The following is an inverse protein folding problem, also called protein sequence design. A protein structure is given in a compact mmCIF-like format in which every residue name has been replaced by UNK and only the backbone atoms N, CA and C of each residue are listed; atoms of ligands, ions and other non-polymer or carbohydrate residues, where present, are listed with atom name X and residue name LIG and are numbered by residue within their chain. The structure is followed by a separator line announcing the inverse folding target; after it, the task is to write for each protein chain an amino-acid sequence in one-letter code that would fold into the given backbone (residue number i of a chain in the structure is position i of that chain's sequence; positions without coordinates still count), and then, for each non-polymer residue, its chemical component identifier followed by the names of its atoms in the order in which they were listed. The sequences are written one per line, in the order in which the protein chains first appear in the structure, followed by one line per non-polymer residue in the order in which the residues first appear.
data_IF_297865507979
#
_entry.id   IF_297865507979
#
_cell.length_a   1.000
_cell.length_b   1.000
_cell.length_c   1.000
_cell.angle_alpha   90.00
_cell.angle_beta   90.00
_cell.angle_gamma   90.00
#
_symmetry.space_group_name_H-M   'P 1'
#
loop_
_entity.id
_entity.type
_entity.pdbx_description
1 polymer ?
#
# COMPACT_ATOMS: atom_id res chain seq x y z
N UNK A 1 23.36 -4.35 7.08
CA UNK A 1 22.66 -4.71 6.10
C UNK A 1 21.17 -5.13 5.88
N UNK A 2 21.07 -6.67 6.83
CA UNK A 2 19.39 -6.66 6.90
C UNK A 2 18.62 -6.28 7.96
N UNK A 3 19.43 -5.53 8.79
CA UNK A 3 18.17 -4.87 9.72
C UNK A 3 18.04 -3.29 8.75
N UNK A 4 18.89 -3.03 7.97
CA UNK A 4 17.98 -1.97 6.92
C UNK A 4 17.16 -2.22 6.01
N UNK A 5 17.49 -3.46 5.27
CA UNK A 5 16.69 -3.88 3.95
C UNK A 5 15.86 -4.66 4.48
N UNK A 6 16.17 -5.36 5.42
CA UNK A 6 14.84 -6.37 5.87
C UNK A 6 14.19 -6.24 7.45
N UNK A 7 14.34 -4.92 7.98
CA UNK A 7 14.20 -5.06 9.42
C UNK A 7 14.63 -5.84 10.35
N UNK A 8 15.76 -6.25 10.33
CA UNK A 8 16.44 -7.58 10.97
C UNK A 8 15.52 -8.88 11.04
N UNK A 9 14.28 -8.67 9.72
CA UNK A 9 13.64 -10.19 10.02
C UNK A 9 12.70 -10.69 10.79
N UNK A 10 12.42 -9.35 11.95
CA UNK A 10 11.66 -9.62 13.10
C UNK A 10 10.49 -8.61 12.81
N UNK A 11 9.90 -8.55 11.19
CA UNK A 11 8.56 -7.58 11.53
C UNK A 11 7.32 -8.54 11.80
N UNK A 12 6.37 -7.99 12.34
CA UNK A 12 5.47 -8.63 12.67
C UNK A 12 4.58 -8.32 11.54
N UNK A 13 3.71 -9.71 11.20
CA UNK A 13 3.37 -10.39 9.97
C UNK A 13 1.52 -9.01 9.83
N UNK A 14 1.49 -8.43 10.79
CA UNK A 14 -0.14 -7.62 10.79
C UNK A 14 0.97 -6.07 10.46
N UNK A 15 2.13 -5.87 10.88
CA UNK A 15 2.54 -4.56 10.62
C UNK A 15 2.60 -4.71 9.17
N UNK A 16 3.94 -5.52 8.48
CA UNK A 16 3.86 -5.90 7.15
C UNK A 16 3.12 -5.97 6.08
N UNK A 17 1.82 -6.82 6.68
CA UNK A 17 0.78 -6.09 6.04
C UNK A 17 -0.15 -5.39 5.58
N UNK A 18 -0.14 -4.71 6.83
CA UNK A 18 -0.70 -2.81 6.86
C UNK A 18 0.15 -2.63 6.13
N UNK A 19 1.50 -2.46 5.85
CA UNK A 19 2.62 -1.43 5.14
C UNK A 19 2.37 -1.83 4.05
N UNK A 20 2.13 -2.97 3.50
CA UNK A 20 1.76 -3.61 1.89
C UNK A 20 0.30 -2.70 1.41
N UNK A 21 -0.39 -2.86 1.92
CA UNK A 21 -1.53 -2.00 2.03
C UNK A 21 -1.43 -0.92 1.85
N UNK A 22 -0.85 0.28 2.96
CA UNK A 22 -0.36 1.54 3.26
C UNK A 22 0.58 2.16 1.55
N UNK A 23 1.29 0.90 1.28
CA UNK A 23 1.51 1.28 -0.25
C UNK A 23 1.05 1.45 -1.43
N UNK A 24 -0.03 1.10 -1.24
CA UNK A 24 -0.85 1.51 -2.39
C UNK A 24 -1.31 2.61 -2.24
N UNK A 25 -1.27 3.64 -1.11
CA UNK A 25 -2.12 4.95 -0.88
C UNK A 25 -1.20 5.87 -1.11
N UNK A 26 -1.08 7.00 -1.77
CA UNK A 26 -0.43 8.44 -1.90
C UNK A 26 -1.55 9.41 -1.75
N UNK A 27 -0.99 10.49 -2.06
CA UNK A 27 -1.61 12.27 -2.62
C UNK A 27 -2.51 11.67 -3.56
N UNK A 28 -1.58 11.88 -4.69
CA UNK A 28 -2.43 11.47 -6.32
C UNK A 28 -3.34 10.28 -6.26
N UNK A 29 -3.30 9.07 -5.32
CA UNK A 29 -4.48 8.16 -5.76
C UNK A 29 -5.89 8.83 -4.60
N UNK A 30 -5.49 9.51 -3.43
CA UNK A 30 -6.56 10.22 -2.68
C UNK A 30 -7.29 11.10 -4.17
N UNK A 31 -6.68 11.74 -4.81
CA UNK A 31 -7.33 12.76 -5.57
C UNK A 31 -7.95 12.07 -6.82
N UNK A 32 -7.10 10.95 -7.54
CA UNK A 32 -7.73 10.11 -8.74
C UNK A 32 -8.91 9.34 -8.10
N UNK A 33 -8.97 8.59 -7.12
CA UNK A 33 -9.85 7.82 -6.80
C UNK A 33 -11.10 8.38 -6.32
N UNK A 34 -10.81 9.64 -5.49
CA UNK A 34 -12.00 10.70 -4.79
C UNK A 34 -12.66 10.90 -6.15
N UNK A 35 -12.22 11.35 -7.03
CA UNK A 35 -12.63 11.82 -9.24
C UNK A 35 -13.23 11.13 -9.31
N UNK A 36 -12.92 9.62 -9.24
CA UNK A 36 -14.03 8.54 -9.65
C UNK A 36 -14.86 8.12 -8.72
N UNK A 37 -14.62 8.44 -7.89
CA UNK A 37 -15.99 8.03 -6.95
C UNK A 37 -16.85 8.98 -6.89
N UNK A 38 -16.55 10.45 -6.90
CA UNK A 38 -17.85 11.28 -7.04
C UNK A 38 -18.14 11.16 -8.59
N UNK A 39 -17.19 10.89 -9.87
CA UNK A 39 -18.11 10.89 -11.15
C UNK A 39 -19.10 9.21 -11.67
N UNK A 40 -18.50 8.37 -10.46
CA UNK A 40 -18.94 7.00 -11.46
C UNK A 40 -19.57 6.24 -10.28
N UNK A 41 -19.53 7.06 -8.78
CA UNK A 41 -19.96 5.89 -7.56
C UNK A 41 -19.06 4.61 -7.02
N UNK A 42 -20.17 3.27 -7.24
CA UNK A 42 -19.88 2.33 -6.98
C UNK A 42 -19.04 1.53 -7.82
N UNK A 43 -18.74 2.35 -8.82
CA UNK A 43 -17.58 2.00 -9.80
C UNK A 43 -16.24 1.21 -9.22
N UNK A 44 -15.89 2.83 -8.58
CA UNK A 44 -14.52 3.18 -7.67
C UNK A 44 -14.29 2.02 -7.15
N UNK A 45 -15.23 1.19 -5.94
CA UNK A 45 -15.17 0.19 -5.58
C UNK A 45 -14.83 -0.66 -6.12
N UNK A 46 -15.75 -1.26 -7.17
CA UNK A 46 -15.56 -2.14 -7.91
C UNK A 46 -13.75 -2.53 -8.37
N UNK A 47 -13.45 -0.95 -9.03
CA UNK A 47 -12.04 -1.03 -9.78
C UNK A 47 -10.99 -1.92 -8.44
N UNK A 48 -11.22 -0.73 -7.10
CA UNK A 48 -10.48 -0.81 -6.07
C UNK A 48 -10.14 -2.49 -5.56
N UNK A 49 -11.29 -3.12 -5.31
CA UNK A 49 -11.64 -4.52 -5.35
C UNK A 49 -10.81 -5.42 -6.42
N UNK A 50 -10.32 -5.16 -7.51
CA UNK A 50 -9.65 -6.00 -8.10
C UNK A 50 -8.46 -5.83 -7.59
N UNK A 51 -7.68 -4.65 -7.49
CA UNK A 51 -6.22 -4.48 -6.42
C UNK A 51 -6.24 -5.98 -5.25
N UNK A 52 -7.43 -5.48 -4.44
CA UNK A 52 -7.66 -6.38 -3.55
C UNK A 52 -7.13 -7.90 -4.13
N UNK A 53 -8.16 -8.27 -4.90
CA UNK A 53 -7.93 -10.08 -5.17
C UNK A 53 -7.30 -10.14 -5.76
N UNK A 54 -6.00 -9.36 -6.71
CA UNK A 54 -4.65 -9.42 -7.34
C UNK A 54 -3.90 -9.67 -5.85
N UNK A 55 -3.67 -8.98 -5.12
CA UNK A 55 -2.85 -8.75 -3.62
C UNK A 55 -3.48 -9.84 -2.95
N UNK A 56 -4.90 -10.56 -2.84
CA UNK A 56 -4.44 -11.70 -1.88
C UNK A 56 -4.06 -13.33 -3.15
N UNK A 57 -4.57 -13.21 -4.07
CA UNK A 57 -3.60 -14.01 -5.10
C UNK A 57 -2.36 -14.42 -5.14
N UNK A 58 -1.28 -12.73 -4.82
CA UNK A 58 -0.19 -12.89 -4.65
C UNK A 58 0.54 -13.60 -3.62
N UNK A 59 -0.60 -13.03 -2.85
CA UNK A 59 0.22 -12.96 -0.99
C UNK A 59 0.06 -14.60 -1.10
N UNK A 60 -1.54 -15.55 -1.73
CA UNK A 60 -0.90 -17.08 -1.89
C UNK A 60 0.04 -18.12 -2.75
N UNK A 61 0.15 -17.44 -3.47
CA UNK A 61 0.38 -17.76 -4.61
C UNK A 61 2.21 -17.81 -5.17
N UNK A 62 2.46 -16.39 -5.08
CA UNK A 62 3.46 -15.86 -5.57
C UNK A 62 4.45 -15.61 -4.29
N UNK A 63 3.59 -14.80 -3.01
CA UNK A 63 4.73 -14.50 -1.76
C UNK A 63 5.64 -15.80 -1.17
N UNK A 64 5.12 -17.00 -1.27
CA UNK A 64 5.46 -18.11 -0.66
C UNK A 64 7.02 -18.74 -1.62
N UNK A 65 6.78 -18.48 -2.66
CA UNK A 65 7.88 -18.65 -3.88
C UNK A 65 9.11 -17.40 -3.66
N UNK A 66 9.06 -16.76 -3.51
CA UNK A 66 9.61 -15.26 -3.46
C UNK A 66 10.47 -15.57 -2.10
N UNK A 67 9.79 -16.23 -1.31
CA UNK A 67 10.61 -16.72 0.61
C UNK A 67 11.57 -17.73 0.08
N UNK A 68 11.50 -18.53 -0.75
CA UNK A 68 12.15 -19.58 -1.03
C UNK A 68 13.20 -19.13 -1.15
N UNK A 69 13.31 -18.12 -2.02
CA UNK A 69 14.61 -17.25 -2.58
C UNK A 69 15.71 -16.62 -1.50
N UNK A 70 15.07 -16.50 -0.66
CA UNK A 70 15.82 -16.25 0.66
C UNK A 70 16.59 -14.78 -0.08
N UNK A 71 16.72 -14.00 -0.78
CA UNK A 71 17.02 -12.75 -1.58
C UNK A 71 16.50 -11.65 -0.42
N UNK A 72 17.31 -10.43 -0.30
CA UNK A 72 17.36 -9.57 1.12
C UNK A 72 16.78 -8.38 -0.66
N UNK A 73 17.43 -8.52 -1.25
CA UNK A 73 17.19 -7.53 -2.78
C UNK A 73 16.90 -7.95 -3.80
N UNK A 74 16.42 -7.19 -4.72
CA UNK A 74 15.88 -7.45 -6.15
C UNK A 74 17.56 -7.85 -6.75
N UNK A 75 18.28 -6.63 -6.36
CA UNK A 75 19.87 -7.03 -7.34
C UNK A 75 20.32 -7.85 -6.72
N UNK A 76 20.25 -8.57 -5.19
CA UNK A 76 20.63 -9.94 -5.28
C UNK A 76 20.16 -11.14 -5.89
N UNK A 77 19.17 -11.10 -6.14
CA UNK A 77 17.90 -12.31 -6.79
C UNK A 77 18.42 -12.31 -7.82
N UNK A 78 18.52 -11.08 -8.88
CA UNK A 78 19.28 -10.79 -10.27
C UNK A 78 20.83 -11.25 -10.48
N UNK A 79 21.51 -10.98 -9.56
CA UNK A 79 22.54 -11.47 -9.45
C UNK A 79 22.90 -13.16 -9.54
N UNK A 80 22.11 -13.69 -8.70
CA UNK A 80 22.34 -15.09 -8.11
C UNK A 80 21.80 -15.97 -9.86
N UNK A 81 20.43 -15.15 -10.55
CA UNK A 81 19.63 -15.63 -11.41
C UNK A 81 20.47 -15.57 -12.89
N UNK A 82 21.03 -14.52 -12.75
CA UNK A 82 21.04 -13.99 -14.42
C UNK A 82 22.53 -13.28 -14.29
N UNK A 83 23.28 -13.14 -13.67
CA UNK A 83 25.02 -12.95 -12.96
C UNK A 83 24.86 -11.21 -12.63
N UNK A 84 26.14 -10.53 -11.92
CA UNK A 84 27.07 -9.48 -11.92
C UNK A 84 26.46 -8.52 -13.45
N UNK A 85 27.07 -8.89 -14.50
CA UNK A 85 26.44 -7.88 -15.74
C UNK A 85 25.22 -7.54 -15.86
N UNK A 86 23.88 -8.61 -16.11
CA UNK A 86 22.54 -7.92 -15.88
C UNK A 86 22.46 -7.74 -14.34
N UNK A 87 22.99 -7.82 -13.39
CA UNK A 87 22.48 -6.98 -12.20
C UNK A 87 22.70 -5.23 -12.34
N UNK A 88 24.10 -5.20 -12.88
CA UNK A 88 24.84 -4.13 -13.11
C UNK A 88 23.86 -2.97 -14.06
N UNK A 89 23.45 -3.81 -14.82
CA UNK A 89 22.79 -2.84 -16.11
C UNK A 89 21.08 -2.67 -15.35
N UNK A 90 20.42 -3.51 -14.97
CA UNK A 90 18.98 -3.38 -13.98
C UNK A 90 19.51 -2.72 -13.16
N UNK A 91 20.06 -2.17 -12.35
CA UNK A 91 20.46 -1.54 -11.09
C UNK A 91 20.65 -0.25 -11.71
N UNK A 92 21.25 0.10 -12.59
CA UNK A 92 21.36 1.66 -13.12
C UNK A 92 20.38 2.17 -13.74
N UNK A 93 19.62 1.20 -14.78
CA UNK A 93 18.24 1.72 -15.33
C UNK A 93 17.13 2.09 -14.34
N UNK A 94 17.20 1.27 -13.17
CA UNK A 94 16.09 1.39 -12.17
C UNK A 94 16.48 2.51 -11.38
N UNK A 95 17.96 2.69 -11.07
CA UNK A 95 18.06 3.73 -10.09
C UNK A 95 17.94 5.26 -10.80
N UNK A 96 17.77 5.22 -12.61
CA UNK A 96 17.03 6.37 -13.24
C UNK A 96 15.79 6.08 -13.04
N UNK A 97 15.19 5.23 -12.85
CA UNK A 97 13.65 5.24 -13.23
C UNK A 97 12.88 5.47 -11.93
N UNK A 98 13.91 5.54 -10.78
CA UNK A 98 13.59 5.53 -9.10
C UNK A 98 13.51 6.73 -8.80
N UNK A 99 14.34 7.63 -9.68
CA UNK A 99 14.54 9.02 -9.16
C UNK A 99 13.14 10.00 -10.03
N UNK A 100 13.13 9.97 -10.91
CA UNK A 100 11.45 10.11 -11.83
C UNK A 100 10.62 9.60 -10.83
N UNK A 101 10.19 8.59 -10.98
CA UNK A 101 9.23 8.09 -9.96
C UNK A 101 9.08 8.78 -8.66
N UNK A 102 10.07 8.95 -8.03
CA UNK A 102 10.11 9.26 -6.59
C UNK A 102 9.85 10.78 -6.40
N UNK A 103 10.20 11.50 -7.27
CA UNK A 103 9.88 13.07 -7.77
C UNK A 103 8.48 12.92 -8.34
N UNK A 104 7.80 12.08 -9.15
CA UNK A 104 6.63 12.86 -9.64
C UNK A 104 5.79 12.13 -8.56
N UNK A 105 5.72 11.38 -7.31
CA UNK A 105 5.20 11.15 -6.04
C UNK A 105 5.56 12.22 -5.11
N UNK A 106 6.78 12.90 -5.34
CA UNK A 106 6.45 13.78 -4.31
C UNK A 106 6.09 15.12 -4.06
N UNK A 107 6.28 15.29 -5.79
CA UNK A 107 5.38 16.45 -6.19
C UNK A 107 3.68 17.07 -5.89
N UNK A 108 2.85 15.60 -6.20
CA UNK A 108 1.58 16.21 -5.57
C UNK A 108 1.20 16.27 -3.80
N UNK A 109 2.12 15.44 -3.48
CA UNK A 109 1.96 15.88 -1.66
C UNK A 109 2.65 17.34 -1.58
N UNK A 110 3.81 17.87 -2.02
CA UNK A 110 4.08 19.32 -2.23
C UNK A 110 2.83 19.78 -2.30
N UNK A 111 2.28 19.88 -3.21
CA UNK A 111 1.43 20.43 -4.11
C UNK A 111 0.13 20.86 -2.90
N UNK A 112 -0.22 19.51 -2.53
CA UNK A 112 -1.03 19.65 -1.47
C UNK A 112 -1.00 20.75 -0.21
N UNK A 113 0.19 20.56 0.14
CA UNK A 113 0.73 21.11 1.26
C UNK A 113 0.77 22.65 0.82
N UNK A 114 1.17 23.23 0.07
CA UNK A 114 1.15 24.71 -0.57
C UNK A 114 -0.10 25.25 -0.83
N UNK A 115 -1.33 24.49 -1.20
CA UNK A 115 -2.32 24.68 -1.30
C UNK A 115 -3.48 25.14 -0.18
N UNK A 116 -2.73 23.95 0.64
CA UNK A 116 -3.61 24.18 2.30
C UNK A 116 -2.97 25.23 2.85
N UNK A 117 -1.74 25.36 2.91
CA UNK A 117 -0.87 26.36 3.69
C UNK A 117 -0.48 27.39 3.48
N UNK A 118 -0.66 27.44 2.23
CA UNK A 118 0.24 28.93 1.55
C UNK A 118 1.40 28.45 1.16
N UNK A 119 2.29 27.41 1.86
CA UNK A 119 3.89 27.51 2.23
C UNK A 119 4.44 27.32 0.03
N UNK A 120 5.37 27.48 -0.66
CA UNK A 120 5.94 27.68 -1.54
C UNK A 120 6.12 26.32 -1.93
N UNK A 121 5.53 26.06 -3.18
CA UNK A 121 6.18 24.18 -3.46
C UNK A 121 7.17 24.12 -3.80
N UNK A 122 8.48 25.32 -3.90
CA UNK A 122 9.48 24.40 -3.48
C UNK A 122 10.16 24.76 -2.39
N UNK A 123 9.75 25.28 -1.10
CA UNK A 123 10.21 25.00 0.23
C UNK A 123 9.36 23.65 0.30
N UNK A 124 7.97 23.24 0.04
CA UNK A 124 7.84 22.12 0.43
C UNK A 124 8.18 20.74 -0.15
N UNK A 125 8.46 21.26 -1.39
CA UNK A 125 9.69 20.16 -1.79
C UNK A 125 10.60 19.88 -1.05
N UNK A 126 11.28 20.69 -0.58
CA UNK A 126 12.53 20.33 -0.10
C UNK A 126 12.23 19.87 1.37
N UNK A 127 11.49 20.71 2.32
CA UNK A 127 11.61 20.30 3.46
C UNK A 127 10.73 18.91 3.46
N UNK A 128 9.57 18.58 2.90
CA UNK A 128 9.41 16.77 2.69
C UNK A 128 10.72 16.20 2.58
N UNK A 129 11.02 16.60 1.40
CA UNK A 129 12.29 15.65 0.86
C UNK A 129 13.42 15.37 1.88
N UNK A 130 13.79 16.53 2.33
CA UNK A 130 15.12 16.16 3.78
C UNK A 130 14.24 15.14 4.51
N UNK A 131 12.89 15.75 5.29
CA UNK A 131 12.51 14.64 6.11
C UNK A 131 12.72 13.52 6.11
N UNK A 132 11.60 13.14 4.61
CA UNK A 132 12.02 11.38 4.19
C UNK A 132 13.19 11.00 4.12
N UNK A 133 14.15 11.89 3.44
CA UNK A 133 15.77 11.35 3.59
C UNK A 133 16.14 11.18 5.01
N UNK A 134 16.11 11.58 6.00
CA UNK A 134 16.64 11.81 7.01
C UNK A 134 15.64 10.46 7.52
N UNK A 135 14.21 9.76 8.01
CA UNK A 135 13.72 9.17 8.46
C UNK A 135 14.64 7.90 7.77
N UNK A 136 14.73 7.95 6.31
CA UNK A 136 14.36 6.40 5.75
C UNK A 136 16.23 6.26 5.91
N UNK A 137 17.28 7.16 5.95
CA UNK A 137 18.51 6.92 5.81
C UNK A 137 18.56 6.40 7.32
N UNK A 138 18.30 6.95 8.58
CA UNK A 138 18.43 6.46 10.28
C UNK A 138 17.75 4.86 10.53
N UNK A 139 16.47 4.91 9.59
CA UNK A 139 15.70 3.95 10.29
C UNK A 139 15.75 2.65 9.45
N UNK A 140 15.73 2.93 8.03
CA UNK A 140 15.35 1.92 6.93
C UNK A 140 14.50 1.37 7.02
N UNK A 141 14.36 0.44 6.15
CA UNK A 141 12.58 -0.38 6.39
C UNK A 141 11.59 -0.38 7.44
N UNK A 142 12.33 -0.42 8.89
CA UNK A 142 10.93 -0.53 9.99
C UNK A 142 10.99 0.98 10.56
N UNK A 143 11.64 1.88 9.94
CA UNK A 143 10.69 3.44 10.35
C UNK A 143 9.73 3.62 8.81
N UNK A 144 10.42 2.95 7.67
CA UNK A 144 9.01 2.97 6.95
C UNK A 144 7.77 2.64 7.27
N UNK A 145 8.02 0.94 7.68
CA UNK A 145 6.82 0.60 8.12
C UNK A 145 6.18 1.38 9.36
N UNK A 146 6.72 1.52 10.69
CA UNK A 146 6.23 2.55 11.26
C UNK A 146 5.37 3.63 11.09
N UNK A 147 6.10 4.66 10.22
CA UNK A 147 5.39 5.97 9.21
C UNK A 147 4.11 4.79 8.55
N UNK A 148 3.75 3.98 8.04
CA UNK A 148 2.89 3.11 7.65
C UNK A 148 1.63 3.16 8.32
N UNK A 149 2.19 2.60 9.31
CA UNK A 149 1.38 2.18 10.64
C UNK A 149 0.26 3.74 11.28
N UNK A 150 1.25 4.38 11.29
CA UNK A 150 0.85 5.93 11.77
C UNK A 150 -0.21 6.44 10.88
N UNK A 151 -0.07 6.40 9.86
CA UNK A 151 -0.18 7.10 8.42
C UNK A 151 -1.81 6.36 8.34
N UNK A 152 -1.82 4.67 8.52
CA UNK A 152 -3.25 3.96 8.31
C UNK A 152 -3.94 4.59 9.55
N UNK A 153 -3.54 4.89 10.95
CA UNK A 153 -4.16 5.37 11.96
C UNK A 153 -5.20 6.34 11.69
N UNK A 154 -3.92 7.47 11.23
CA UNK A 154 -4.66 9.02 10.73
C UNK A 154 -5.68 8.45 9.94
N UNK A 155 -5.49 7.84 8.75
CA UNK A 155 -6.26 8.13 7.76
C UNK A 155 -7.74 6.93 8.40
N UNK A 156 -7.73 6.30 8.88
CA UNK A 156 -8.90 5.62 9.80
C UNK A 156 -9.30 6.60 10.41
N UNK A 157 -9.16 7.36 10.89
CA UNK A 157 -9.84 8.40 12.13
C UNK A 157 -10.16 9.43 10.96
N UNK A 158 -9.50 9.84 10.21
CA UNK A 158 -10.41 10.76 9.06
C UNK A 158 -11.59 10.45 8.42
N UNK A 159 -11.50 9.06 7.97
CA UNK A 159 -12.64 8.12 7.72
C UNK A 159 -13.64 8.34 8.42
N UNK A 160 -13.55 7.64 9.87
CA UNK A 160 -14.30 7.62 10.80
C UNK A 160 -14.90 9.10 11.05
N UNK A 161 -14.61 10.11 10.92
CA UNK A 161 -15.09 11.28 11.19
C UNK A 161 -15.52 12.12 10.18
N UNK A 162 -15.21 11.80 8.99
CA UNK A 162 -15.65 12.62 7.80
C UNK A 162 -16.90 11.61 7.05
N UNK A 163 -16.85 10.72 7.26
CA UNK A 163 -18.06 9.65 6.65
C UNK A 163 -19.13 10.02 7.19
N UNK A 164 -19.24 10.02 8.20
CA UNK A 164 -20.55 10.97 9.36
C UNK A 164 -20.98 11.81 9.22
N UNK A 165 -20.14 12.61 9.26
CA UNK A 165 -20.29 14.38 8.96
C UNK A 165 -20.82 14.61 7.64
N UNK A 166 -20.28 13.98 6.74
CA UNK A 166 -21.00 13.75 5.47
C UNK A 166 -22.39 13.45 5.31
N UNK A 167 -22.80 11.92 6.19
CA UNK A 167 -24.28 11.58 6.15
C UNK A 167 -25.07 12.27 6.82
N UNK A 168 -24.48 13.04 7.77
CA UNK A 168 -25.34 14.44 8.42
C UNK A 168 -25.62 15.88 7.56
N UNK A 169 -24.28 15.78 7.04
CA UNK A 169 -24.80 17.47 6.44
C UNK A 169 -25.79 16.66 4.87
N UNK A 170 -25.91 15.45 4.54
CA UNK A 170 -27.02 15.07 3.28
C UNK A 170 -28.81 15.12 3.95
N UNK A 171 -28.44 15.17 5.51
CA UNK A 171 -29.82 14.60 5.95
C UNK A 171 -29.94 13.02 6.45
N UNK A 172 -29.10 12.24 6.06
CA UNK A 172 -28.98 10.46 6.38
C UNK A 172 -28.95 9.71 5.22
N UNK A 173 -28.23 8.62 5.53
CA UNK A 173 -28.38 7.94 4.37
C UNK A 173 -29.15 7.60 3.56
N UNK A 174 -30.55 7.47 3.65
CA UNK A 174 -31.84 7.72 2.93
C UNK A 174 -31.74 8.30 2.30
N UNK A 175 -31.00 9.79 2.36
CA UNK A 175 -31.31 10.98 1.65
C UNK A 175 -30.48 10.66 0.42
N UNK A 176 -29.38 10.45 1.00
CA UNK A 176 -28.15 9.90 -0.09
C UNK A 176 -28.31 9.13 -0.76
N UNK A 177 -28.95 7.84 -0.65
CA UNK A 177 -29.68 7.18 -1.89
C UNK A 177 -30.29 7.50 -2.92
N UNK A 178 -31.21 8.37 -1.92
CA UNK A 178 -32.43 8.53 -3.14
C UNK A 178 -32.10 10.06 -3.69
N UNK A 179 -31.18 10.74 -3.74
CA UNK A 179 -30.44 11.71 -4.55
C UNK A 179 -29.18 10.86 -5.27
N UNK A 180 -28.81 9.60 -5.15
CA UNK A 180 -27.59 9.47 -5.71
C UNK A 180 -27.98 9.43 -7.29
N UNK A 181 -27.24 10.17 -8.28
CA UNK A 181 -27.11 9.79 -9.87
C UNK A 181 -27.87 8.17 -10.18
N UNK A 182 -28.93 8.58 -11.07
CA UNK A 182 -29.32 6.93 -11.60
C UNK A 182 -27.78 6.29 -12.03
N UNK A 183 -27.92 4.82 -11.93
CA UNK A 183 -26.11 3.95 -11.61
C UNK A 183 -25.31 4.89 -11.21
N UNK A 184 -25.53 5.30 -9.46
CA UNK A 184 -24.16 5.37 -8.81
C UNK A 184 -23.99 4.20 -7.75
N UNK A 185 -24.66 3.40 -7.76
CA UNK A 185 -24.80 2.05 -7.18
C UNK A 185 -24.24 1.14 -8.29
N UNK A 186 -24.03 1.09 -9.84
CA UNK A 186 -23.65 0.02 -10.33
C UNK A 186 -22.32 -0.57 -10.21
N UNK A 187 -21.67 -1.81 -10.26
CA UNK A 187 -20.55 -1.99 -10.34
C UNK A 187 -19.54 -1.89 -11.80
N UNK A 188 -20.13 -1.28 -12.78
CA UNK A 188 -19.49 -1.06 -14.22
C UNK A 188 -20.28 0.06 -15.08
N UNK A 189 -19.63 0.97 -15.31
CA UNK A 189 -20.62 1.78 -16.18
C UNK A 189 -19.93 1.85 -17.84
N UNK A 190 -19.79 2.32 -18.47
CA UNK A 190 -19.49 2.44 -19.98
C UNK A 190 -18.04 2.78 -20.28
N UNK A 191 -17.47 2.96 -19.45
CA UNK A 191 -15.98 3.90 -18.83
C UNK A 191 -15.26 2.09 -18.84
N UNK A 192 -15.72 1.89 -17.36
CA UNK A 192 -15.26 1.41 -16.55
C UNK A 192 -16.04 -0.18 -16.73
N UNK A 193 -15.94 -0.87 -17.83
CA UNK A 193 -16.56 -2.42 -18.06
C UNK A 193 -16.29 -3.43 -17.37
N UNK A 194 -16.83 -4.28 -17.66
CA UNK A 194 -16.41 -5.37 -17.19
C UNK A 194 -14.39 -6.03 -17.52
N UNK A 195 -14.41 -6.24 -18.49
CA UNK A 195 -13.48 -6.14 -19.71
C UNK A 195 -12.23 -5.21 -18.87
N UNK A 196 -12.43 -3.93 -18.54
CA UNK A 196 -11.32 -2.91 -18.15
C UNK A 196 -11.57 -3.68 -16.54
N UNK A 197 -12.18 -4.35 -15.81
CA UNK A 197 -11.80 -4.97 -14.83
C UNK A 197 -11.35 -6.25 -14.49
N UNK A 198 -11.33 -6.80 -15.34
CA UNK A 198 -10.19 -8.07 -15.88
C UNK A 198 -8.93 -7.33 -16.23
N UNK A 199 -9.05 -6.65 -17.26
CA UNK A 199 -7.70 -6.32 -17.64
C UNK A 199 -6.77 -5.42 -16.79
N UNK A 200 -7.24 -4.38 -15.77
CA UNK A 200 -7.18 -3.94 -14.63
C UNK A 200 -6.42 -4.49 -13.63
N UNK A 201 -7.07 -5.84 -13.04
CA UNK A 201 -6.89 -6.67 -12.19
C UNK A 201 -5.67 -7.26 -12.84
N UNK A 202 -5.75 -7.68 -14.22
CA UNK A 202 -4.61 -8.84 -14.32
C UNK A 202 -3.36 -7.95 -14.47
N UNK A 203 -3.35 -6.43 -14.89
CA UNK A 203 -1.95 -5.63 -14.77
C UNK A 203 -1.56 -5.21 -13.28
N UNK A 204 -2.44 -5.15 -12.09
CA UNK A 204 -2.18 -5.17 -10.83
C UNK A 204 -1.28 -6.58 -10.17
N UNK A 205 -2.08 -7.68 -11.15
CA UNK A 205 -1.66 -8.89 -10.89
C UNK A 205 -0.29 -8.71 -11.24
N UNK A 206 0.27 -8.50 -12.13
CA UNK A 206 1.78 -8.53 -12.22
C UNK A 206 2.39 -7.20 -11.88
N UNK A 207 1.86 -5.84 -12.06
CA UNK A 207 2.68 -4.97 -11.13
C UNK A 207 2.89 -5.50 -9.52
N UNK A 208 2.01 -6.09 -9.02
CA UNK A 208 2.01 -6.19 -7.38
C UNK A 208 3.16 -7.19 -7.53
N UNK A 209 3.22 -8.28 -8.52
CA UNK A 209 4.08 -9.54 -8.30
C UNK A 209 5.75 -9.23 -8.78
N UNK A 210 5.79 -8.44 -9.17
CA UNK A 210 7.03 -8.18 -9.90
C UNK A 210 7.60 -6.87 -9.66
N UNK A 211 7.12 -5.68 -8.78
CA UNK A 211 7.67 -4.89 -7.76
C UNK A 211 8.05 -5.18 -6.72
N UNK A 212 9.40 -4.89 -6.42
CA UNK A 212 10.14 -5.23 -5.49
C UNK A 212 9.87 -4.50 -4.38
N UNK A 213 9.69 -3.44 -4.15
CA UNK A 213 9.33 -2.56 -2.84
C UNK A 213 7.50 -3.59 -2.27
N UNK A 214 6.70 -4.24 -3.24
CA UNK A 214 5.82 -4.69 -2.42
C UNK A 214 6.06 -6.10 -2.21
N UNK A 215 7.17 -6.91 -3.36
CA UNK A 215 7.93 -7.80 -3.02
C UNK A 215 8.53 -7.86 -1.40
N UNK A 216 9.27 -7.06 -0.86
CA UNK A 216 9.69 -6.81 0.00
C UNK A 216 9.33 -6.72 1.52
N UNK A 217 8.22 -6.27 1.38
CA UNK A 217 7.29 -6.30 2.88
C UNK A 217 6.93 -7.55 2.86
N UNK A 218 6.33 -9.02 2.27
CA UNK A 218 6.14 -9.91 2.76
C UNK A 218 6.96 -10.94 2.48
N UNK A 219 8.36 -10.53 2.39
CA UNK A 219 9.66 -11.45 2.52
C UNK A 219 10.44 -10.88 3.25
N UNK A 220 9.75 -10.05 4.16
CA UNK A 220 11.11 -9.35 5.96
C UNK A 220 10.00 -10.13 6.80
N UNK A 221 9.30 -10.63 6.74
CA UNK A 221 8.46 -11.20 7.75
C UNK A 221 9.08 -12.33 8.26
N UNK A 222 9.19 -12.85 9.56
CA UNK A 222 9.95 -13.64 10.84
C UNK A 222 9.30 -15.19 10.40
N UNK A 223 8.17 -14.87 10.00
CA UNK A 223 8.06 -16.95 9.76
C UNK A 223 6.96 -17.34 8.85
N UNK A 224 7.17 -18.48 8.32
CA UNK A 224 6.52 -18.93 6.85
C UNK A 224 4.74 -18.87 7.34
N UNK A 225 4.67 -18.85 8.63
CA UNK A 225 3.09 -19.31 9.38
C UNK A 225 2.57 -17.85 9.94
N UNK A 226 3.12 -16.62 9.83
CA UNK A 226 2.94 -15.07 9.84
C UNK A 226 3.00 -14.56 8.46
N UNK A 227 4.05 -15.25 7.50
CA UNK A 227 3.36 -15.02 6.37
C UNK A 227 2.09 -15.86 5.53
N UNK A 228 1.70 -16.68 6.28
CA UNK A 228 -0.18 -17.16 6.21
C UNK A 228 -1.01 -15.49 7.12
N UNK A 229 -0.61 -15.19 7.71
CA UNK A 229 -1.21 -14.28 9.00
C UNK A 229 -1.67 -13.08 8.14
N UNK A 230 -0.32 -12.51 7.31
CA UNK A 230 -0.06 -11.44 6.45
C UNK A 230 -0.93 -11.46 5.84
N UNK A 231 -1.23 -12.44 4.68
CA UNK A 231 -1.95 -12.65 3.60
C UNK A 231 -3.62 -12.61 4.24
N UNK A 232 -4.19 -12.87 5.25
CA UNK A 232 -5.20 -13.16 5.39
C UNK A 232 -5.32 -11.40 6.55
N UNK A 233 -4.56 -11.14 6.55
CA UNK A 233 -4.58 -9.40 7.13
C UNK A 233 -5.38 -8.77 5.76
N UNK A 234 -4.75 -8.81 4.81
CA UNK A 234 -5.04 -8.40 3.57
C UNK A 234 -6.29 -8.43 3.16
N UNK A 235 -6.89 -9.45 3.60
CA UNK A 235 -8.45 -10.27 3.08
C UNK A 235 -9.30 -9.43 3.69
N UNK A 236 -8.94 -9.18 5.56
CA UNK A 236 -9.82 -8.82 6.95
C UNK A 236 -10.16 -7.24 6.75
N UNK A 237 -8.77 -6.55 6.01
CA UNK A 237 -8.59 -5.33 6.17
C UNK A 237 -9.69 -4.50 5.22
N UNK A 238 -10.05 -5.83 4.47
CA UNK A 238 -10.82 -5.52 3.09
C UNK A 238 -12.68 -5.92 3.63
N UNK A 239 -13.00 -6.58 4.39
CA UNK A 239 -14.05 -7.26 4.71
C UNK A 239 -14.32 -6.82 5.97
N UNK A 240 -13.63 -5.68 6.61
CA UNK A 240 -14.21 -5.50 8.48
C UNK A 240 -14.69 -5.76 9.33
N UNK A 241 -14.25 -7.44 9.16
CA UNK A 241 -14.64 -8.06 10.22
C UNK A 241 -13.87 -7.86 11.37
N UNK A 242 -13.97 -8.22 12.61
CA UNK A 242 -13.39 -7.97 13.99
C UNK A 242 -12.77 -9.49 14.15
N UNK A 243 -11.69 -9.48 14.18
CA UNK A 243 -10.60 -10.23 14.22
C UNK A 243 -11.08 -10.91 16.41
N UNK A 244 -12.03 -11.83 16.66
CA UNK A 244 -11.77 -12.77 17.75
C UNK A 244 -10.17 -13.02 17.57
N UNK A 245 -9.07 -12.10 18.09
CA UNK A 245 -8.18 -12.50 18.75
C UNK A 245 -8.02 -13.24 19.92
N UNK A 246 -8.22 -14.76 19.79
CA UNK A 246 -7.79 -15.92 21.08
C UNK A 246 -5.87 -15.70 20.56
N UNK A 247 -5.32 -14.80 21.12
CA UNK A 247 -4.20 -14.53 21.12
C UNK A 247 -4.12 -14.88 22.70
N UNK A 248 -3.75 -16.57 23.08
CA UNK A 248 -3.28 -16.88 24.29
C UNK A 248 -2.15 -15.98 24.66
N UNK A 249 -1.98 -15.40 25.70
CA UNK A 249 -1.06 -14.86 26.33
C UNK A 249 0.34 -15.64 26.48
N UNK A 250 0.57 -16.64 25.92
CA UNK A 250 1.53 -17.47 26.26
C UNK A 250 3.00 -17.41 25.19
N UNK A 251 2.32 -16.85 24.07
CA UNK A 251 3.41 -16.73 22.66
C UNK A 251 4.34 -15.49 22.90
N UNK A 252 4.33 -14.68 23.71
CA UNK A 252 5.24 -13.83 23.86
C UNK A 252 6.70 -14.01 24.55
N UNK A 253 7.97 -13.97 23.67
CA UNK A 253 9.48 -14.04 23.69
C UNK A 253 9.88 -13.22 24.96
N UNK A 254 8.87 -11.89 24.71
CA UNK A 254 9.43 -10.36 25.41
C UNK A 254 9.12 -10.39 26.82
N UNK A 255 8.80 -11.10 27.46
CA UNK A 255 8.79 -10.57 29.24
C UNK A 255 8.52 -12.21 29.85
N UNK A 256 10.45 -12.57 29.67
CA UNK A 256 10.97 -13.02 30.87
C UNK A 256 12.07 -12.04 31.20
N UNK A 257 11.88 -11.51 31.83
CA UNK A 257 13.28 -11.24 33.18
C UNK A 257 12.52 -11.76 34.82
#
# INVERSE_FOLDING_TARGET
MKSYFAAGGALPWWMSGLSLFMSFFSAGTFVVWGSIAYSSGWVAVTIQWTMCIAGVIIGFFIAPKWQKTKALTAAEFITDRLGKSTQKAYTYIFLVISIFTTGAFLYPVAKIVEVSTGIPITTSIIVLGVLILVYTAVGGLWAVIVTDVLQFIVLTAAVLIVVPLSFDKIGGVDNFISQAPEQFFEFTNSEYSWVFMIAFGLYNLFFIAGNWAYVQRYTSVATPKDAKKSRLAIWCFVHDKPINLDVTTNDLPCFKS
#
